data_IF_065989176277
#
_entry.id   IF_065989176277
#
_cell.length_a   1.000
_cell.length_b   1.000
_cell.length_c   1.000
_cell.angle_alpha   90.00
_cell.angle_beta   90.00
_cell.angle_gamma   90.00
#
_symmetry.space_group_name_H-M   'P 1'
#
loop_
_entity.id
_entity.type
_entity.pdbx_description
1 polymer ?
#
# COMPACT_ATOMS: atom_id res chain seq x y z
N UNK A 1 4.55 19.84 -10.17
CA UNK A 1 5.91 19.61 -10.86
C UNK A 1 6.71 20.75 -10.43
N UNK A 2 6.56 21.87 -10.38
CA UNK A 2 6.92 23.05 -10.51
C UNK A 2 7.42 23.63 -8.45
N UNK A 3 6.93 22.64 -8.07
CA UNK A 3 7.12 22.50 -6.29
C UNK A 3 7.70 21.12 -5.81
N UNK A 4 8.02 21.32 -4.43
CA UNK A 4 8.43 20.31 -4.23
C UNK A 4 8.09 18.71 -3.90
N UNK A 5 8.13 17.70 -3.60
CA UNK A 5 7.40 16.35 -3.79
C UNK A 5 7.49 15.86 -5.45
N UNK A 6 6.70 14.29 -5.49
CA UNK A 6 6.75 13.60 -6.34
C UNK A 6 6.56 14.50 -7.66
N UNK A 7 6.78 14.38 -8.92
CA UNK A 7 6.04 14.80 -10.36
C UNK A 7 4.82 13.72 -10.89
N UNK A 8 3.91 13.59 -9.90
CA UNK A 8 3.08 12.47 -10.50
C UNK A 8 1.44 13.91 -10.67
N UNK A 9 0.71 13.24 -11.55
CA UNK A 9 -0.41 13.64 -12.10
C UNK A 9 -1.43 13.81 -11.02
N UNK A 10 -1.91 12.92 -10.51
CA UNK A 10 -2.97 12.60 -9.25
C UNK A 10 -2.26 13.36 -7.94
N UNK A 11 -0.97 14.02 -7.82
CA UNK A 11 -0.41 14.62 -6.78
C UNK A 11 -0.67 16.36 -7.10
N UNK A 12 -0.70 16.25 -8.34
CA UNK A 12 -0.81 17.87 -8.96
C UNK A 12 -2.11 18.44 -9.13
N UNK A 13 -2.92 17.50 -9.20
CA UNK A 13 -4.54 16.94 -9.03
C UNK A 13 -4.85 17.75 -7.54
N UNK A 14 -4.22 16.84 -6.64
CA UNK A 14 -5.28 17.30 -5.48
C UNK A 14 -4.10 18.73 -4.72
N UNK A 15 -3.00 18.71 -5.25
CA UNK A 15 -2.20 20.02 -4.67
C UNK A 15 -3.43 21.19 -5.04
N UNK A 16 -4.01 20.87 -5.98
CA UNK A 16 -4.66 22.24 -7.11
C UNK A 16 -6.08 22.39 -6.11
N UNK A 17 -6.69 21.08 -5.93
CA UNK A 17 -7.91 21.26 -5.15
C UNK A 17 -7.92 22.02 -3.59
N UNK A 18 -6.59 21.23 -3.08
CA UNK A 18 -6.48 22.02 -1.73
C UNK A 18 -6.46 23.54 -1.83
N UNK A 19 -5.63 24.05 -3.02
CA UNK A 19 -5.36 25.36 -3.17
C UNK A 19 -6.54 26.21 -3.46
N UNK A 20 -7.47 25.63 -4.12
CA UNK A 20 -8.48 26.30 -4.61
C UNK A 20 -9.31 26.60 -3.15
N UNK A 21 -9.42 25.47 -2.67
CA UNK A 21 -10.25 25.04 -1.02
C UNK A 21 -9.58 26.49 -0.18
N UNK A 22 -8.34 26.27 -0.16
CA UNK A 22 -7.96 27.55 0.97
C UNK A 22 -8.09 29.06 0.17
N UNK A 23 -7.85 29.55 -0.87
CA UNK A 23 -9.01 30.55 -1.98
C UNK A 23 -9.70 31.05 -1.29
N UNK A 24 -10.92 29.75 -1.38
CA UNK A 24 -12.23 29.74 -1.34
C UNK A 24 -12.22 30.68 0.38
N UNK A 25 -11.47 30.20 1.28
CA UNK A 25 -11.75 29.92 2.60
C UNK A 25 -12.42 28.48 3.81
N UNK A 26 -11.97 27.68 2.84
CA UNK A 26 -12.28 25.98 3.29
C UNK A 26 -10.79 25.41 3.32
N UNK A 27 -11.25 24.75 4.34
CA UNK A 27 -10.04 23.76 4.80
C UNK A 27 -9.33 22.32 4.34
N UNK A 28 -8.69 23.19 3.01
CA UNK A 28 -7.82 22.28 1.94
C UNK A 28 -6.90 21.72 2.77
N UNK A 29 -6.68 20.27 2.33
CA UNK A 29 -5.80 18.95 2.62
C UNK A 29 -5.47 18.57 1.91
N UNK A 30 -3.85 18.02 2.05
CA UNK A 30 -3.49 16.60 1.60
C UNK A 30 -2.28 15.95 2.15
N UNK A 31 -2.74 14.59 2.04
CA UNK A 31 -1.63 13.36 3.31
C UNK A 31 -0.84 13.14 1.87
N UNK A 32 0.72 13.80 1.81
CA UNK A 32 1.92 13.53 1.02
C UNK A 32 2.18 12.16 1.09
N UNK A 33 2.06 11.55 2.35
CA UNK A 33 2.37 10.09 3.08
C UNK A 33 1.37 9.03 2.02
N UNK A 34 0.49 9.56 1.93
CA UNK A 34 -0.72 8.67 0.91
C UNK A 34 -0.35 8.58 -0.42
N UNK A 35 0.30 9.74 -0.96
CA UNK A 35 -0.04 9.50 -2.39
C UNK A 35 0.67 8.45 -2.90
N UNK A 36 0.18 7.85 -3.72
CA UNK A 36 0.92 6.44 -4.39
C UNK A 36 1.27 6.85 -5.78
N UNK A 37 2.70 5.70 -5.64
CA UNK A 37 3.71 6.01 -7.31
C UNK A 37 3.19 4.77 -8.08
N UNK A 38 2.91 4.89 -9.24
CA UNK A 38 2.70 3.45 -10.23
C UNK A 38 4.00 3.58 -11.28
N UNK A 39 4.65 2.54 -11.64
CA UNK A 39 4.80 2.06 -12.51
C UNK A 39 4.48 1.07 -13.48
N UNK A 40 4.21 1.30 -14.41
CA UNK A 40 2.98 0.86 -15.36
C UNK A 40 3.83 -0.58 -16.37
N UNK A 41 4.66 -1.24 -15.92
CA UNK A 41 5.06 -1.98 -16.46
C UNK A 41 4.60 -3.49 -16.74
N UNK A 42 5.03 -4.64 -17.03
CA UNK A 42 4.19 -6.04 -16.76
C UNK A 42 5.47 -6.97 -16.65
N UNK A 43 4.81 -7.34 -14.87
CA UNK A 43 3.65 -6.49 -13.94
C UNK A 43 4.49 -5.51 -13.80
N UNK A 44 3.09 -4.51 -13.08
CA UNK A 44 2.86 -3.19 -12.80
C UNK A 44 3.72 -3.20 -11.52
N UNK A 45 4.40 -2.25 -11.22
CA UNK A 45 4.89 -1.66 -9.75
C UNK A 45 4.13 -0.53 -9.28
N UNK A 46 3.48 -0.73 -7.89
CA UNK A 46 2.80 0.43 -7.09
C UNK A 46 3.67 0.25 -5.79
N UNK A 47 3.69 1.72 -5.05
CA UNK A 47 3.90 1.33 -3.88
C UNK A 47 3.45 3.01 -3.31
N UNK A 48 3.10 2.86 -1.84
CA UNK A 48 2.58 4.38 -1.03
C UNK A 48 3.48 4.20 0.09
N UNK A 49 3.97 5.28 0.79
CA UNK A 49 4.46 5.47 2.12
C UNK A 49 5.58 5.21 2.34
N UNK A 50 6.21 4.57 3.26
CA UNK A 50 7.96 4.58 3.34
C UNK A 50 8.25 3.19 2.74
N UNK A 51 9.25 3.24 2.40
CA UNK A 51 10.48 2.07 2.00
C UNK A 51 11.25 1.55 3.24
N UNK A 52 11.52 0.49 3.68
CA UNK A 52 12.48 -0.12 4.53
C UNK A 52 13.02 0.80 4.95
N UNK A 53 14.29 0.96 3.80
CA UNK A 53 15.39 2.03 3.71
C UNK A 53 14.99 3.08 4.88
N UNK A 54 13.72 3.81 4.71
CA UNK A 54 13.45 5.31 4.83
C UNK A 54 13.63 4.66 5.67
N UNK A 55 12.77 3.87 6.81
CA UNK A 55 12.19 3.50 7.61
C UNK A 55 13.40 3.10 8.94
N UNK A 56 14.66 2.67 8.24
CA UNK A 56 15.88 2.72 8.89
C UNK A 56 16.32 4.21 8.75
N UNK A 57 16.28 4.97 7.80
CA UNK A 57 16.91 6.02 7.83
C UNK A 57 16.39 7.26 8.51
N UNK A 58 14.89 6.91 8.87
CA UNK A 58 14.49 7.61 10.28
C UNK A 58 13.89 7.34 11.63
N UNK A 59 14.58 5.74 11.69
CA UNK A 59 15.14 5.11 13.02
C UNK A 59 13.67 4.71 13.81
N UNK A 60 13.04 4.57 12.80
CA UNK A 60 11.64 3.95 12.90
C UNK A 60 11.66 2.05 13.22
N UNK A 61 11.02 1.40 14.33
CA UNK A 61 11.30 0.00 14.37
C UNK A 61 10.05 -0.18 13.68
N UNK A 62 10.06 -1.24 12.87
CA UNK A 62 8.97 -1.70 11.85
C UNK A 62 8.93 -3.25 11.72
N UNK A 63 8.27 -3.86 11.28
CA UNK A 63 7.74 -5.16 10.91
C UNK A 63 7.09 -5.19 9.53
N UNK A 64 7.62 -6.24 8.76
CA UNK A 64 7.23 -6.34 7.08
C UNK A 64 6.29 -8.13 7.32
N UNK A 65 5.44 -7.53 6.60
CA UNK A 65 4.46 -8.44 6.23
C UNK A 65 4.86 -8.90 4.42
N UNK A 66 4.63 -10.21 4.35
CA UNK A 66 5.05 -10.32 2.76
C UNK A 66 4.31 -11.61 2.12
N UNK A 67 3.22 -11.20 1.00
CA UNK A 67 2.80 -12.58 0.90
C UNK A 67 2.72 -12.75 -1.03
N UNK A 68 3.09 -13.82 -1.56
CA UNK A 68 3.28 -13.77 -2.93
C UNK A 68 2.20 -13.98 -3.27
N UNK A 69 2.27 -13.96 -5.28
CA UNK A 69 1.61 -14.17 -5.84
C UNK A 69 0.89 -15.75 -6.11
N UNK A 70 2.40 -16.22 -5.98
CA UNK A 70 2.22 -17.86 -5.90
C UNK A 70 1.64 -18.66 -5.49
N UNK A 71 1.08 -18.10 -4.35
CA UNK A 71 0.06 -18.62 -3.14
C UNK A 71 -1.00 -17.63 -3.24
N UNK A 72 -1.09 -16.90 -4.10
CA UNK A 72 -2.69 -16.71 -4.45
C UNK A 72 -3.27 -17.45 -5.43
N UNK A 73 -5.00 -18.31 -5.27
CA UNK A 73 -6.12 -19.05 -6.21
C UNK A 73 -5.64 -18.12 -7.03
N UNK A 74 -6.20 -16.83 -7.46
CA UNK A 74 -6.71 -15.98 -8.44
C UNK A 74 -5.74 -15.76 -9.56
N UNK A 75 -4.32 -15.63 -9.19
CA UNK A 75 -3.09 -15.06 -9.88
C UNK A 75 -2.70 -16.65 -10.26
N UNK A 76 -2.99 -17.69 -9.85
CA UNK A 76 -3.05 -19.05 -10.09
C UNK A 76 -3.80 -19.14 -11.35
N UNK A 77 -5.43 -19.10 -11.51
CA UNK A 77 -6.16 -19.23 -11.81
C UNK A 77 -5.78 -18.16 -12.99
N UNK A 78 -5.26 -17.35 -13.44
CA UNK A 78 -5.32 -16.46 -14.27
C UNK A 78 -4.02 -16.28 -15.35
N UNK A 79 -2.70 -18.02 -14.23
CA UNK A 79 -1.57 -17.45 -14.97
C UNK A 79 -0.76 -16.55 -14.57
N UNK A 80 -0.73 -15.75 -13.94
CA UNK A 80 -0.24 -14.53 -13.60
C UNK A 80 0.68 -14.54 -11.91
N UNK A 81 1.32 -15.27 -11.90
CA UNK A 81 2.12 -15.64 -10.49
C UNK A 81 3.48 -14.88 -10.20
N UNK A 82 3.58 -13.91 -10.80
CA UNK A 82 4.83 -13.01 -10.58
C UNK A 82 4.34 -12.15 -9.55
N UNK A 83 5.24 -11.75 -8.72
CA UNK A 83 5.44 -10.78 -7.55
C UNK A 83 4.55 -11.04 -6.14
N UNK A 84 4.32 -10.04 -5.50
CA UNK A 84 4.01 -10.07 -3.83
C UNK A 84 3.31 -8.77 -3.64
N UNK A 85 2.78 -8.95 -2.78
CA UNK A 85 2.29 -7.76 -1.72
C UNK A 85 3.53 -7.59 -0.49
N UNK A 86 3.94 -6.27 -0.24
CA UNK A 86 4.66 -6.28 1.16
C UNK A 86 3.96 -4.91 1.75
N UNK A 87 3.20 -5.38 3.16
CA UNK A 87 3.50 -4.18 3.85
C UNK A 87 4.17 -3.99 5.37
N UNK A 88 5.05 -2.74 5.25
CA UNK A 88 5.85 -2.17 6.59
C UNK A 88 4.75 -1.31 7.23
N UNK A 89 4.71 -1.85 8.57
CA UNK A 89 3.97 -1.51 9.95
C UNK A 89 5.01 -1.18 10.90
N UNK A 90 4.83 0.12 12.14
CA UNK A 90 5.38 0.25 12.91
C UNK A 90 4.99 -0.73 14.05
N UNK A 91 6.19 -0.80 14.79
CA UNK A 91 6.41 -1.93 15.68
C UNK A 91 5.69 -2.33 16.90
N UNK A 92 5.31 -0.84 17.54
CA UNK A 92 4.65 -0.42 18.32
C UNK A 92 3.09 -0.43 18.60
N UNK A 93 2.74 0.32 17.44
CA UNK A 93 1.15 0.47 17.18
C UNK A 93 0.71 -0.34 16.02
N UNK A 94 1.10 -0.81 15.12
CA UNK A 94 1.19 -1.83 14.17
C UNK A 94 0.40 -0.97 12.51
N UNK A 95 0.62 0.23 12.80
CA UNK A 95 -0.08 1.52 11.79
C UNK A 95 0.77 1.30 10.68
N UNK A 96 0.23 1.18 9.53
CA UNK A 96 0.96 0.82 8.18
C UNK A 96 1.73 2.42 7.84
N UNK A 97 2.71 2.19 7.46
CA UNK A 97 4.15 2.91 7.40
C UNK A 97 4.34 3.42 5.86
N UNK A 98 3.82 1.75 5.08
CA UNK A 98 3.98 1.72 3.73
C UNK A 98 3.73 0.67 3.09
N UNK A 99 3.20 0.24 1.96
CA UNK A 99 3.29 -0.50 1.29
C UNK A 99 3.39 -0.50 -0.47
N UNK A 100 4.04 -1.62 -0.76
CA UNK A 100 4.64 -1.86 -2.03
C UNK A 100 4.00 -3.64 -2.95
N UNK A 101 3.22 -2.89 -4.01
CA UNK A 101 2.89 -4.31 -5.16
C UNK A 101 3.25 -4.33 -5.60
N UNK A 102 4.12 -5.65 -6.68
CA UNK A 102 4.67 -6.19 -7.56
C UNK A 102 3.35 -6.98 -8.25
N UNK A 103 2.57 -6.78 -9.46
CA UNK A 103 1.51 -7.68 -9.88
C UNK A 103 0.83 -7.07 -11.10
N UNK A 104 0.22 -7.46 -12.29
CA UNK A 104 -0.37 -7.04 -13.07
C UNK A 104 -1.24 -5.95 -12.36
N UNK A 105 -2.30 -6.03 -11.67
CA UNK A 105 -3.18 -5.15 -11.00
C UNK A 105 -2.63 -4.47 -9.74
N UNK A 106 -1.07 -4.23 -10.13
CA UNK A 106 -0.82 -3.39 -8.77
C UNK A 106 -1.52 -1.88 -8.72
N UNK A 107 -1.65 -0.93 -9.78
CA UNK A 107 -2.05 0.02 -9.72
C UNK A 107 -4.02 0.47 -9.11
N UNK A 108 -4.75 -0.67 -9.38
CA UNK A 108 -5.65 -0.96 -8.42
C UNK A 108 -5.71 -1.38 -7.06
N UNK A 109 -4.84 -2.63 -7.04
CA UNK A 109 -5.03 -2.88 -5.24
C UNK A 109 -4.20 -2.02 -4.49
N UNK A 110 -3.48 -1.08 -4.22
CA UNK A 110 -2.27 -0.38 -4.04
C UNK A 110 -3.47 0.57 -3.57
N UNK A 111 -4.55 1.13 -3.93
CA UNK A 111 -5.68 2.35 -3.55
C UNK A 111 -6.35 1.89 -1.94
N UNK A 112 -6.50 0.61 -2.05
CA UNK A 112 -6.58 -0.45 -0.68
C UNK A 112 -5.72 0.20 0.25
N UNK A 113 -4.77 -0.03 -0.04
CA UNK A 113 -3.46 0.60 1.04
C UNK A 113 -3.28 2.39 1.26
N UNK A 114 -3.43 2.74 0.15
CA UNK A 114 -4.11 4.23 0.33
C UNK A 114 -4.93 4.36 1.21
N UNK A 115 -5.97 4.03 0.87
CA UNK A 115 -7.19 4.36 2.10
C UNK A 115 -6.92 4.07 3.43
N UNK A 116 -6.53 3.15 3.40
CA UNK A 116 -5.79 2.30 5.25
C UNK A 116 -4.71 3.68 5.48
N UNK A 117 -4.30 4.29 4.78
CA UNK A 117 -2.53 4.83 4.99
C UNK A 117 -3.42 6.20 5.73
N UNK A 118 -4.44 6.63 4.83
CA UNK A 118 -5.24 7.88 5.08
C UNK A 118 -5.82 8.11 6.54
N UNK A 119 -6.30 6.94 6.74
CA UNK A 119 -7.45 6.91 7.94
C UNK A 119 -6.39 6.50 9.04
N UNK A 120 -5.21 6.63 8.96
CA UNK A 120 -4.10 6.08 10.10
C UNK A 120 -4.05 4.57 10.56
N UNK A 121 -4.68 3.76 10.13
CA UNK A 121 -5.01 2.46 9.99
C UNK A 121 -3.89 1.36 9.91
N UNK A 122 -4.24 0.50 10.47
CA UNK A 122 -3.11 -0.48 11.18
C UNK A 122 -3.01 -1.56 10.25
N UNK A 123 -2.26 -2.72 9.86
CA UNK A 123 -1.95 -3.81 9.24
C UNK A 123 -2.92 -5.21 9.58
N UNK A 124 -3.47 -4.99 11.36
CA UNK A 124 -4.62 -5.49 11.71
C UNK A 124 -5.99 -5.51 11.19
N UNK A 125 -6.23 -3.72 10.71
CA UNK A 125 -7.15 -3.39 9.79
C UNK A 125 -7.95 -4.48 8.67
N UNK A 126 -6.95 -4.30 8.05
CA UNK A 126 -6.48 -5.13 6.38
C UNK A 126 -7.33 -6.46 7.06
N UNK A 127 -6.16 -6.95 7.86
CA UNK A 127 -6.46 -8.73 8.34
C UNK A 127 -7.49 -8.92 8.47
N UNK A 128 -7.95 -8.01 9.08
CA UNK A 128 -9.68 -8.88 10.00
C UNK A 128 -10.80 -7.97 8.61
N UNK A 129 -10.74 -7.64 7.57
CA UNK A 129 -11.51 -6.65 6.32
C UNK A 129 -11.46 -8.76 5.42
N UNK A 130 -12.80 -8.53 5.24
CA UNK A 130 -13.40 -9.86 4.56
C UNK A 130 -13.32 -9.51 3.12
N UNK A 131 -12.15 -9.82 2.58
CA UNK A 131 -11.26 -10.05 1.18
C UNK A 131 -12.71 -11.34 0.70
N UNK A 132 -12.72 -10.78 -1.13
CA UNK A 132 -13.71 -11.72 -1.83
C UNK A 132 -13.04 -12.79 -1.85
N UNK A 133 -13.50 -13.80 -2.06
CA UNK A 133 -12.26 -15.85 -3.02
C UNK A 133 -12.93 -15.79 -3.92
N UNK A 134 -12.78 -15.95 -5.00
CA UNK A 134 -10.97 -16.27 -5.07
C UNK A 134 -10.74 -14.46 -6.25
N UNK A 135 -10.05 -13.36 -5.19
CA UNK A 135 -9.24 -12.40 -5.74
C UNK A 135 -8.05 -12.09 -5.54
N UNK A 136 -7.19 -11.55 -6.45
CA UNK A 136 -5.98 -10.54 -6.14
C UNK A 136 -5.97 -9.99 -4.98
N UNK A 137 -7.18 -9.08 -4.71
CA UNK A 137 -6.77 -8.39 -3.39
C UNK A 137 -6.67 -9.75 -1.65
N UNK A 138 -7.02 -10.58 -1.69
CA UNK A 138 -6.83 -11.86 -0.77
C UNK A 138 -4.97 -11.73 -0.70
N UNK A 139 -4.11 -11.09 -1.30
CA UNK A 139 -2.65 -11.18 -1.27
C UNK A 139 -2.55 -9.82 -0.46
N UNK A 140 -3.09 -9.05 -0.16
CA UNK A 140 -3.30 -7.90 0.62
C UNK A 140 -4.10 -7.99 2.04
N UNK A 141 -4.72 -8.68 2.29
CA UNK A 141 -5.31 -9.71 3.66
C UNK A 141 -4.08 -10.38 4.23
N UNK A 142 -3.43 -11.36 3.57
CA UNK A 142 -3.06 -12.18 3.69
C UNK A 142 -1.10 -11.42 4.19
N UNK A 143 -1.21 -10.36 3.09
CA UNK A 143 0.65 -9.62 3.86
C UNK A 143 0.62 -8.56 4.65
N UNK A 144 -0.49 -8.42 5.35
CA UNK A 144 -1.12 -7.67 6.27
C UNK A 144 -1.34 -8.93 7.23
N UNK A 145 -1.63 -9.97 7.24
CA UNK A 145 -1.50 -10.89 8.08
C UNK A 145 -0.52 -11.58 9.08
N UNK A 146 0.49 -11.10 7.81
CA UNK A 146 2.06 -11.79 7.65
C UNK A 146 2.75 -10.92 9.03
N UNK A 147 2.83 -10.00 8.59
CA UNK A 147 3.05 -8.95 9.30
C UNK A 147 3.07 -9.12 11.01
N UNK A 148 2.30 -9.78 11.68
CA UNK A 148 2.26 -10.39 12.58
C UNK A 148 2.33 -12.10 12.43
N UNK A 149 3.04 -12.74 11.78
CA UNK A 149 3.45 -13.80 11.18
C UNK A 149 1.81 -14.43 11.49
N UNK A 150 0.95 -14.50 10.67
CA UNK A 150 -0.56 -14.90 10.69
C UNK A 150 -0.97 -15.42 9.61
N UNK A 151 -0.44 -15.21 7.83
CA UNK A 151 -0.87 -15.61 7.28
C UNK A 151 -1.28 -17.19 7.21
N UNK A 152 -2.39 -17.43 6.41
CA UNK A 152 -2.99 -18.71 6.47
C UNK A 152 -2.41 -19.67 5.26
N UNK A 153 -1.96 -18.74 4.00
CA UNK A 153 -1.88 -19.61 2.87
C UNK A 153 -0.16 -19.29 2.47
N UNK A 154 0.65 -19.37 3.67
CA UNK A 154 1.83 -19.47 3.80
C UNK A 154 2.61 -19.66 5.08
N UNK A 155 3.80 -20.71 4.99
CA UNK A 155 4.47 -20.84 6.32
C UNK A 155 4.72 -19.40 6.83
N UNK A 156 4.44 -18.89 8.34
CA UNK A 156 4.94 -17.17 8.47
C UNK A 156 6.53 -18.20 9.05
N UNK A 157 7.41 -17.36 9.10
CA UNK A 157 9.09 -17.17 9.28
C UNK A 157 9.34 -16.33 10.14
#
# INVERSE_FOLDING_TARGET
DVIAGPMLAHKAEDEGIACVEHIAGKDGHINYDAIAGIIYTNPELAGVGLTEEQAKEKGIEYRVGKFPFRANSRAVANDELDGMVKFIADAKTDRILGAHILQHAAAELIAEAVSVIEFGGSSEDLARTVHAHPTLSEAVKEAAMNVEKRALHILNR
#
